data_IF_467493148802
#
_entry.id   IF_467493148802
#
_cell.length_a   1.000
_cell.length_b   1.000
_cell.length_c   1.000
_cell.angle_alpha   90.00
_cell.angle_beta   90.00
_cell.angle_gamma   90.00
#
_symmetry.space_group_name_H-M   'P 1'
#
loop_
_entity.id
_entity.type
_entity.pdbx_description
1 polymer ?
#
# COMPACT_ATOMS: atom_id res chain seq x y z
N UNK A 1 10.30 -13.88 18.69
CA UNK A 1 10.43 -13.75 17.38
C UNK A 1 8.79 -13.72 16.95
N UNK A 2 9.23 -12.86 15.72
CA UNK A 2 7.65 -12.37 15.12
C UNK A 2 8.46 -12.89 13.79
N UNK A 3 7.04 -12.51 12.69
CA UNK A 3 7.16 -12.52 11.56
C UNK A 3 6.18 -11.33 10.53
N UNK A 4 6.79 -11.02 9.42
CA UNK A 4 6.35 -10.19 8.36
C UNK A 4 6.48 -10.77 7.07
N UNK A 5 5.71 -9.89 6.51
CA UNK A 5 5.87 -10.08 4.86
C UNK A 5 7.17 -9.21 4.52
N UNK A 6 7.73 -9.59 3.46
CA UNK A 6 8.57 -8.56 2.62
C UNK A 6 8.54 -8.66 1.36
N UNK A 7 8.16 -7.91 0.61
CA UNK A 7 7.54 -7.28 -0.27
C UNK A 7 8.53 -7.08 -1.60
N UNK A 8 8.74 -8.05 -2.88
CA UNK A 8 10.03 -8.14 -3.46
C UNK A 8 9.52 -7.29 -5.11
N UNK A 9 9.91 -6.48 -5.56
CA UNK A 9 9.31 -6.35 -7.04
C UNK A 9 10.17 -7.38 -8.22
N UNK A 10 9.24 -7.66 -8.81
CA UNK A 10 9.76 -8.70 -9.83
C UNK A 10 9.64 -8.03 -11.29
N UNK A 11 10.63 -9.02 -12.15
CA UNK A 11 10.49 -9.03 -13.30
C UNK A 11 9.90 -9.91 -14.32
N UNK A 12 9.62 -11.37 -12.97
CA UNK A 12 8.89 -12.43 -13.20
C UNK A 12 7.80 -12.24 -14.10
N UNK A 13 7.22 -13.17 -14.91
CA UNK A 13 6.24 -13.12 -16.47
C UNK A 13 4.69 -13.64 -15.40
N UNK A 14 4.48 -14.23 -14.00
CA UNK A 14 3.95 -14.58 -13.41
C UNK A 14 3.23 -14.21 -12.23
N UNK A 15 4.04 -13.17 -11.90
CA UNK A 15 3.52 -12.35 -10.38
C UNK A 15 4.10 -11.15 -10.98
N UNK A 16 3.62 -10.15 -10.16
CA UNK A 16 3.32 -8.99 -9.87
C UNK A 16 4.59 -8.22 -8.74
N UNK A 17 4.33 -9.21 -7.85
CA UNK A 17 5.03 -8.64 -6.66
C UNK A 17 5.30 -10.82 -5.93
N UNK A 18 6.65 -11.09 -5.29
CA UNK A 18 7.20 -11.82 -4.45
C UNK A 18 6.75 -11.72 -2.90
N UNK A 19 6.22 -12.32 -2.56
CA UNK A 19 5.96 -11.98 -0.89
C UNK A 19 6.10 -12.72 -0.14
N UNK A 20 7.53 -12.99 0.78
CA UNK A 20 8.36 -13.66 1.65
C UNK A 20 7.94 -13.32 2.93
N UNK A 21 7.82 -13.95 3.79
CA UNK A 21 7.47 -14.23 5.50
C UNK A 21 8.94 -14.34 5.98
N UNK A 22 9.11 -13.51 6.69
CA UNK A 22 10.45 -13.35 7.51
C UNK A 22 10.76 -13.38 9.00
N UNK A 23 11.07 -14.28 9.87
CA UNK A 23 11.21 -14.57 10.93
C UNK A 23 12.34 -13.73 11.55
N UNK A 24 11.93 -12.78 12.29
CA UNK A 24 13.19 -11.19 13.36
C UNK A 24 12.35 -11.53 14.52
N UNK A 25 13.45 -10.80 15.17
CA UNK A 25 13.52 -10.04 16.71
C UNK A 25 12.39 -9.35 16.51
N UNK A 26 11.54 -9.33 17.26
CA UNK A 26 10.56 -8.01 17.69
C UNK A 26 11.08 -7.34 19.24
N UNK A 27 11.46 -5.79 19.12
CA UNK A 27 11.47 -5.06 20.03
C UNK A 27 10.30 -4.48 20.70
N UNK A 28 9.56 -4.85 21.43
CA UNK A 28 8.36 -4.28 22.03
C UNK A 28 8.36 -3.11 22.93
N UNK A 29 7.28 -2.05 22.02
CA UNK A 29 7.29 -0.85 22.92
C UNK A 29 6.78 0.33 21.40
N UNK A 30 5.95 1.56 22.24
CA UNK A 30 5.26 2.62 21.30
C UNK A 30 6.32 3.93 20.77
N UNK A 31 7.54 3.27 21.53
CA UNK A 31 8.42 4.27 21.00
C UNK A 31 8.70 4.25 19.52
N UNK A 32 8.76 5.26 19.00
CA UNK A 32 9.93 5.36 17.45
C UNK A 32 11.32 4.56 17.82
N UNK A 33 11.83 4.20 18.68
CA UNK A 33 13.24 3.85 18.80
C UNK A 33 13.11 2.48 18.60
N UNK A 34 11.80 1.64 19.57
CA UNK A 34 11.45 0.74 18.91
C UNK A 34 11.40 -0.10 18.08
N UNK A 35 10.42 0.64 17.46
CA UNK A 35 9.73 0.51 16.27
C UNK A 35 11.42 0.41 14.79
N UNK A 36 11.92 1.08 15.12
CA UNK A 36 13.28 1.26 14.27
C UNK A 36 14.38 0.22 14.74
N UNK A 37 14.65 -0.15 15.89
CA UNK A 37 15.11 -1.39 16.08
C UNK A 37 14.24 -2.82 15.47
N UNK A 38 12.82 -2.72 15.54
CA UNK A 38 12.40 -3.22 15.19
C UNK A 38 12.67 -4.09 13.45
N UNK A 39 12.59 -2.71 12.70
CA UNK A 39 12.53 -2.31 11.06
C UNK A 39 14.28 -2.89 10.94
N UNK A 40 15.44 -2.38 11.65
CA UNK A 40 16.47 -2.97 11.41
C UNK A 40 16.67 -4.68 11.82
N UNK A 41 16.66 -5.01 12.54
CA UNK A 41 16.06 -6.41 12.63
C UNK A 41 15.37 -7.36 12.06
N UNK A 42 14.25 -6.98 10.88
CA UNK A 42 13.77 -7.23 9.65
C UNK A 42 14.44 -7.37 8.69
N UNK A 43 15.14 -5.80 8.55
CA UNK A 43 15.92 -5.73 6.79
C UNK A 43 17.14 -7.19 7.24
N UNK A 44 17.74 -7.28 8.43
CA UNK A 44 18.87 -7.67 8.84
C UNK A 44 18.79 -9.49 8.53
N UNK A 45 17.24 -9.91 9.54
CA UNK A 45 17.25 -11.05 8.70
C UNK A 45 16.64 -11.05 7.22
N UNK A 46 15.96 -10.65 6.87
CA UNK A 46 15.73 -10.47 5.27
C UNK A 46 17.28 -10.15 4.44
N UNK A 47 17.72 -9.40 4.63
CA UNK A 47 19.04 -9.91 3.68
C UNK A 47 19.54 -11.17 4.02
N UNK A 48 20.27 -11.87 5.08
CA UNK A 48 20.50 -12.94 5.68
C UNK A 48 19.61 -14.58 5.16
N UNK A 49 18.15 -14.21 4.93
CA UNK A 49 17.32 -15.14 4.58
C UNK A 49 17.00 -15.79 3.01
N UNK A 50 16.76 -14.21 2.68
CA UNK A 50 16.53 -13.80 0.72
C UNK A 50 17.81 -13.33 0.48
N UNK A 51 18.99 -12.81 0.63
CA UNK A 51 20.10 -12.45 -0.06
C UNK A 51 19.88 -10.99 -0.35
N UNK A 52 18.79 -10.36 0.01
CA UNK A 52 18.08 -8.86 -0.20
C UNK A 52 19.42 -7.97 0.04
N UNK A 53 19.88 -6.84 -0.99
CA UNK A 53 20.78 -6.07 -0.48
C UNK A 53 20.28 -4.66 -0.44
N UNK A 54 18.72 -4.05 -1.39
CA UNK A 54 18.28 -2.67 -0.60
C UNK A 54 16.70 -2.98 -0.29
N UNK A 55 16.64 -2.68 1.08
CA UNK A 55 15.11 -2.65 1.42
C UNK A 55 14.66 -1.70 1.85
N UNK A 56 13.46 -1.09 1.76
CA UNK A 56 13.18 0.34 1.98
C UNK A 56 11.74 0.28 3.19
N UNK A 57 12.07 0.51 4.10
CA UNK A 57 10.95 0.40 5.11
C UNK A 57 9.94 1.86 4.59
N UNK A 58 8.72 1.44 4.62
CA UNK A 58 7.37 2.43 4.27
C UNK A 58 6.73 2.55 5.24
N UNK A 59 6.74 3.41 6.21
CA UNK A 59 6.15 4.28 7.27
C UNK A 59 6.51 5.46 8.19
N UNK A 60 6.04 6.26 9.08
CA UNK A 60 6.16 6.87 9.24
C UNK A 60 7.57 6.80 10.43
N UNK A 61 7.54 5.38 10.48
CA UNK A 61 8.82 5.38 11.61
C UNK A 61 9.97 4.63 10.97
N UNK A 62 9.86 5.17 9.65
CA UNK A 62 11.41 4.40 8.65
C UNK A 62 12.60 5.41 9.30
N UNK A 63 13.71 5.10 9.30
CA UNK A 63 14.69 5.75 9.32
C UNK A 63 15.23 6.76 8.07
N UNK A 64 14.58 6.59 7.01
CA UNK A 64 15.14 7.10 6.00
C UNK A 64 13.80 8.07 5.53
N UNK A 65 13.93 9.11 4.77
CA UNK A 65 13.53 10.52 4.90
C UNK A 65 11.98 9.86 3.52
N UNK A 66 12.86 9.42 2.46
CA UNK A 66 12.22 8.20 1.62
C UNK A 66 10.92 7.31 1.79
N UNK A 67 11.18 6.99 2.95
CA UNK A 67 10.32 5.90 3.44
C UNK A 67 9.26 6.53 4.37
N UNK A 68 9.23 7.66 4.95
CA UNK A 68 8.36 8.22 5.73
C UNK A 68 7.84 9.06 4.92
N UNK A 69 8.23 9.77 3.69
CA UNK A 69 7.97 10.16 2.90
C UNK A 69 6.57 9.79 2.05
N UNK A 70 6.81 8.46 1.89
CA UNK A 70 6.26 7.29 0.72
C UNK A 70 5.23 6.55 1.81
N UNK A 71 4.98 7.11 3.26
CA UNK A 71 3.97 6.51 3.67
C UNK A 71 2.65 6.74 3.47
N UNK A 72 1.69 5.91 3.22
CA UNK A 72 0.24 6.85 2.98
C UNK A 72 -0.47 8.21 3.34
N UNK A 73 0.30 8.08 4.87
CA UNK A 73 -0.71 9.40 5.51
C UNK A 73 0.61 10.36 5.08
N UNK A 74 2.04 10.36 4.22
CA UNK A 74 2.50 11.45 3.49
C UNK A 74 2.45 11.83 2.37
N UNK A 75 2.25 10.90 1.41
CA UNK A 75 2.52 10.97 0.14
C UNK A 75 1.00 11.19 -0.24
N UNK A 76 1.07 12.38 -1.04
CA UNK A 76 -0.12 12.85 -1.69
C UNK A 76 -0.20 12.80 -3.11
N UNK A 77 -1.58 12.90 -3.23
CA UNK A 77 -1.79 13.20 -4.27
C UNK A 77 -2.89 14.36 -4.75
N UNK A 78 -3.24 14.91 -6.08
CA UNK A 78 -4.31 15.58 -6.60
C UNK A 78 -5.27 15.02 -7.61
N UNK A 79 -6.56 15.39 -6.51
CA UNK A 79 -7.68 14.59 -7.41
C UNK A 79 -8.18 15.44 -8.21
N UNK A 80 -9.42 15.33 -9.27
CA UNK A 80 -9.85 15.78 -10.42
C UNK A 80 -10.72 17.70 -9.92
N UNK A 81 -11.01 17.70 -8.54
CA UNK A 81 -11.52 18.77 -8.06
C UNK A 81 -10.23 19.77 -7.55
N UNK A 82 -9.01 19.36 -7.83
CA UNK A 82 -7.95 20.21 -7.43
C UNK A 82 -7.71 20.16 -6.29
N UNK A 83 -8.47 18.88 -5.29
CA UNK A 83 -7.88 18.78 -4.28
C UNK A 83 -6.66 17.99 -3.70
N UNK A 84 -5.43 18.15 -2.89
CA UNK A 84 -4.38 17.40 -2.86
C UNK A 84 -4.71 17.01 -1.31
N UNK A 85 -4.27 15.98 -1.15
CA UNK A 85 -4.66 15.10 -0.11
C UNK A 85 -3.42 13.63 0.01
N UNK A 86 -3.20 13.02 1.18
CA UNK A 86 -2.42 12.40 1.47
C UNK A 86 -3.11 10.82 0.45
N UNK A 87 -2.64 9.74 0.49
CA UNK A 87 -3.23 8.10 -0.26
C UNK A 87 -4.06 8.11 1.08
N UNK A 88 -3.82 8.33 2.18
CA UNK A 88 -4.77 7.63 3.27
C UNK A 88 -5.86 8.23 3.20
N UNK A 89 -6.46 9.89 3.00
CA UNK A 89 -7.58 10.85 3.40
C UNK A 89 -8.18 9.96 2.40
N UNK A 90 -7.45 10.28 0.88
CA UNK A 90 -8.82 10.02 0.00
C UNK A 90 -8.77 8.15 -0.07
N UNK A 91 -8.11 7.22 0.63
CA UNK A 91 -9.16 6.21 0.55
C UNK A 91 -10.08 5.80 1.62
N UNK A 92 -9.66 6.16 2.49
CA UNK A 92 -11.02 7.22 3.80
C UNK A 92 -11.92 7.67 3.03
N UNK A 93 -11.94 8.54 3.09
CA UNK A 93 -13.23 9.35 1.84
C UNK A 93 -13.87 8.50 0.82
N UNK A 94 -13.49 7.73 0.17
CA UNK A 94 -14.24 7.30 -0.91
C UNK A 94 -14.86 5.74 -0.22
N UNK A 95 -14.55 5.49 0.70
CA UNK A 95 -15.38 4.22 1.20
C UNK A 95 -16.63 4.91 0.89
N UNK A 96 -17.85 3.52 0.04
CA UNK A 96 -19.03 3.54 0.12
C UNK A 96 -19.56 2.18 1.17
N UNK A 97 -20.42 2.43 2.00
CA UNK A 97 -21.00 1.82 2.89
C UNK A 97 -22.34 1.40 2.19
N UNK A 98 -22.64 0.31 2.95
CA UNK A 98 -24.54 0.13 2.71
C UNK A 98 -25.36 1.46 2.97
N UNK A 99 -24.94 1.94 4.09
CA UNK A 99 -25.78 3.15 5.03
C UNK A 99 -25.24 4.23 4.56
N UNK A 100 -24.07 4.70 3.92
CA UNK A 100 -23.71 6.05 3.62
C UNK A 100 -22.26 6.14 2.92
N UNK A 101 -21.75 7.48 2.89
CA UNK A 101 -20.35 7.44 2.16
C UNK A 101 -20.81 7.52 0.38
N UNK A 102 -19.69 7.95 -0.36
CA UNK A 102 -18.34 8.52 0.42
C UNK A 102 -18.56 9.33 0.59
N UNK A 103 -17.61 9.81 1.36
CA UNK A 103 -17.37 10.77 2.77
C UNK A 103 -16.44 11.88 2.26
N UNK A 104 -16.63 12.56 1.74
CA UNK A 104 -15.70 13.37 0.58
C UNK A 104 -14.97 14.59 1.23
N UNK A 105 -16.12 14.82 2.26
CA UNK A 105 -15.76 15.98 3.23
C UNK A 105 -14.49 15.19 4.09
N UNK A 106 -14.10 14.13 4.02
CA UNK A 106 -12.87 13.92 4.76
C UNK A 106 -11.52 14.50 3.77
N UNK A 107 -11.66 14.33 2.75
CA UNK A 107 -10.72 15.04 2.15
C UNK A 107 -9.76 16.30 2.28
N UNK A 108 -11.03 16.97 3.22
CA UNK A 108 -10.20 18.41 4.02
C UNK A 108 -9.56 17.80 5.73
N UNK A 109 -9.71 16.81 5.93
CA UNK A 109 -9.15 16.16 7.15
C UNK A 109 -7.73 15.99 7.10
N UNK A 110 -6.79 15.65 8.14
CA UNK A 110 -5.85 15.32 8.46
C UNK A 110 -6.01 13.66 8.30
N UNK A 111 -5.13 12.90 7.55
CA UNK A 111 -4.81 11.68 7.29
C UNK A 111 -4.89 10.71 9.10
N UNK A 112 -4.71 11.05 9.74
CA UNK A 112 -5.45 10.99 11.31
C UNK A 112 -6.58 10.89 11.82
N UNK A 113 -7.32 12.09 11.44
CA UNK A 113 -8.68 12.39 11.43
C UNK A 113 -9.49 11.93 10.53
N UNK A 114 -9.01 11.21 9.28
CA UNK A 114 -9.78 11.29 8.15
C UNK A 114 -9.95 8.92 8.67
N UNK A 115 -8.98 8.84 9.11
CA UNK A 115 -8.71 7.18 9.67
C UNK A 115 -9.39 6.80 10.77
N UNK A 116 -9.90 7.97 11.06
CA UNK A 116 -10.67 7.47 13.03
C UNK A 116 -12.40 8.45 12.99
N UNK A 117 -12.71 8.62 11.69
CA UNK A 117 -14.27 9.15 11.76
C UNK A 117 -15.39 8.51 11.72
N UNK A 118 -16.18 8.44 12.66
CA UNK A 118 -17.12 7.32 13.26
C UNK A 118 -17.81 6.74 12.37
N UNK A 119 -18.00 7.61 11.28
CA UNK A 119 -18.93 6.78 10.03
C UNK A 119 -18.77 5.65 9.63
N UNK A 120 -16.88 5.81 9.03
CA UNK A 120 -16.60 4.49 8.79
C UNK A 120 -16.95 2.99 9.60
N UNK A 121 -17.02 3.25 10.52
CA UNK A 121 -17.23 2.24 11.79
C UNK A 121 -19.46 2.21 11.61
N UNK A 122 -19.98 3.31 11.55
CA UNK A 122 -21.27 3.04 11.79
C UNK A 122 -22.09 3.01 10.87
N UNK A 123 -22.08 3.48 9.33
CA UNK A 123 -22.35 3.04 8.00
C UNK A 123 -22.37 1.80 7.65
N UNK A 124 -22.11 0.58 8.42
CA UNK A 124 -22.80 -0.82 7.75
C UNK A 124 -21.44 -1.16 6.97
N UNK A 125 -21.77 -2.50 6.10
CA UNK A 125 -21.19 -3.30 5.50
C UNK A 125 -20.05 -1.97 4.46
N UNK A 126 -18.78 -2.49 4.27
CA UNK A 126 -18.28 -1.52 3.22
C UNK A 126 -18.57 -2.33 1.65
N UNK A 127 -19.37 -1.36 0.77
CA UNK A 127 -19.55 -2.40 -0.24
C UNK A 127 -18.69 -1.89 -2.30
N UNK A 128 -18.50 -0.69 -1.86
CA UNK A 128 -17.56 -0.42 -2.89
C UNK A 128 -16.67 0.95 -2.60
N UNK A 129 -15.49 1.19 -3.72
CA UNK A 129 -15.24 2.98 -2.98
C UNK A 129 -15.40 3.99 -4.72
N UNK A 130 -16.28 5.09 -4.47
CA UNK A 130 -15.90 6.16 -4.70
C UNK A 130 -15.17 7.23 -5.08
N UNK A 131 -14.02 7.34 -6.19
CA UNK A 131 -12.96 8.58 -6.68
C UNK A 131 -13.21 9.04 -7.58
N UNK A 132 -13.15 9.93 -7.81
CA UNK A 132 -12.85 11.07 -9.24
C UNK A 132 -14.23 10.36 -10.42
N UNK A 133 -15.07 10.34 -9.98
CA UNK A 133 -16.57 9.51 -10.45
C UNK A 133 -16.39 8.44 -10.97
N UNK A 134 -15.10 7.35 -10.49
CA UNK A 134 -14.71 6.16 -10.82
C UNK A 134 -15.61 5.32 -9.48
N UNK A 135 -16.20 4.51 -10.26
CA UNK A 135 -16.43 3.36 -8.76
C UNK A 135 -15.76 1.80 -9.21
N UNK A 136 -14.71 1.77 -7.76
CA UNK A 136 -14.20 0.63 -7.62
C UNK A 136 -14.53 -0.84 -6.87
N UNK A 137 -14.90 -2.02 -7.32
CA UNK A 137 -15.24 -2.85 -6.82
C UNK A 137 -14.47 -3.56 -5.23
N UNK A 138 -14.84 -4.15 -4.40
CA UNK A 138 -14.14 -4.93 -3.41
C UNK A 138 -13.05 -5.47 -3.76
N UNK A 139 -13.67 -6.50 -4.71
CA UNK A 139 -12.75 -7.68 -5.25
C UNK A 139 -12.10 -7.48 -6.97
N UNK A 140 -10.67 -7.11 -7.32
CA UNK A 140 -9.76 -8.06 -5.81
C UNK A 140 -9.48 -7.11 -4.90
N UNK A 141 -9.33 -7.02 -3.77
CA UNK A 141 -9.58 -6.85 -2.35
C UNK A 141 -8.72 -5.58 -2.43
N UNK A 142 -7.44 -5.35 -2.90
CA UNK A 142 -6.34 -4.10 -2.59
C UNK A 142 -6.24 -3.23 -3.76
N UNK A 143 -6.97 -3.45 -4.99
CA UNK A 143 -6.98 -2.59 -6.37
C UNK A 143 -7.12 -1.41 -6.40
N UNK A 144 -8.38 -0.84 -5.27
CA UNK A 144 -8.08 0.66 -5.11
C UNK A 144 -7.09 1.05 -4.61
N UNK A 145 -6.58 0.99 -3.38
CA UNK A 145 -5.88 1.47 -2.85
C UNK A 145 -4.28 1.13 -2.97
N UNK A 146 -3.94 0.35 -4.21
CA UNK A 146 -2.85 -0.15 -4.99
C UNK A 146 -2.90 1.44 -6.16
N UNK A 147 -4.09 1.29 -6.96
CA UNK A 147 -4.07 2.23 -8.08
C UNK A 147 -3.82 3.75 -7.32
N UNK A 148 -4.79 4.37 -6.39
CA UNK A 148 -4.29 5.09 -5.89
C UNK A 148 -2.41 5.82 -5.45
N UNK A 149 -2.20 4.84 -4.81
CA UNK A 149 -1.25 4.87 -3.94
C UNK A 149 -0.05 4.65 -5.62
N UNK A 150 -0.09 3.71 -6.79
CA UNK A 150 0.71 4.22 -8.07
C UNK A 150 -0.11 5.36 -8.35
N UNK A 151 -1.23 6.35 -8.78
CA UNK A 151 -1.57 7.54 -8.82
C UNK A 151 -0.52 8.48 -7.90
N UNK A 152 -0.47 8.61 -6.95
CA UNK A 152 0.73 8.87 -6.28
C UNK A 152 1.73 9.36 -6.39
N UNK A 153 3.25 8.21 -6.54
CA UNK A 153 3.83 7.83 -7.31
C UNK A 153 3.98 8.27 -8.46
N UNK A 154 3.00 8.81 -9.39
CA UNK A 154 3.06 9.01 -10.71
C UNK A 154 3.32 10.62 -10.54
N UNK A 155 2.11 11.36 -10.03
CA UNK A 155 2.05 12.56 -9.43
C UNK A 155 3.55 12.91 -8.36
N UNK A 156 4.34 12.33 -8.53
CA UNK A 156 5.32 12.32 -7.40
C UNK A 156 7.05 11.64 -7.92
N UNK A 157 7.28 12.16 -9.10
CA UNK A 157 8.32 11.59 -9.95
C UNK A 157 9.87 11.44 -8.85
N UNK A 158 9.94 12.70 -8.13
CA UNK A 158 11.47 12.37 -7.43
C UNK A 158 11.19 11.28 -6.42
N UNK A 159 10.29 10.77 -6.28
CA UNK A 159 10.22 9.78 -4.95
C UNK A 159 9.85 8.17 -5.77
N UNK A 160 9.32 8.81 -7.02
CA UNK A 160 9.12 7.21 -7.37
C UNK A 160 10.52 7.11 -8.29
N UNK A 161 11.16 7.51 -8.91
CA UNK A 161 12.40 7.43 -9.14
C UNK A 161 13.45 7.03 -8.20
N UNK A 162 13.26 7.90 -6.91
CA UNK A 162 14.08 7.23 -5.89
C UNK A 162 13.72 5.46 -5.58
N UNK A 163 12.52 5.43 -5.47
CA UNK A 163 11.76 4.12 -4.97
C UNK A 163 12.60 2.86 -5.83
N UNK A 164 12.45 3.26 -7.21
CA UNK A 164 13.49 2.24 -8.29
C UNK A 164 14.34 1.51 -7.86
N UNK A 165 15.56 2.40 -6.42
CA UNK A 165 16.73 2.24 -6.16
C UNK A 165 16.62 0.60 -5.24
N UNK A 166 15.69 0.32 -4.94
CA UNK A 166 15.01 -0.38 -3.96
C UNK A 166 14.50 -1.86 -4.85
N UNK A 167 14.83 -3.08 -4.26
CA UNK A 167 14.41 -4.24 -4.72
C UNK A 167 13.66 -4.69 -3.72
N UNK A 168 13.41 -4.61 -2.61
CA UNK A 168 12.10 -5.01 -1.79
C UNK A 168 11.53 -4.09 -0.59
N UNK A 169 10.47 -4.08 -0.43
CA UNK A 169 9.71 -2.75 0.72
C UNK A 169 8.81 -3.61 1.99
N UNK A 170 9.54 -3.20 3.12
CA UNK A 170 8.58 -3.46 4.28
C UNK A 170 7.61 -2.52 5.07
N UNK A 171 6.29 -2.95 5.95
CA UNK A 171 6.20 -1.77 6.84
C UNK A 171 5.78 -2.34 8.25
N UNK A 172 6.70 -2.26 8.76
CA UNK A 172 6.44 -2.23 10.43
C UNK A 172 5.12 -2.32 11.06
N UNK A 173 4.44 -1.40 10.53
CA UNK A 173 3.32 -1.14 11.01
C UNK A 173 1.65 -1.65 11.06
N UNK A 174 2.10 -2.28 9.11
CA UNK A 174 1.50 -3.19 8.84
C UNK A 174 1.20 -4.84 9.79
N UNK A 175 -0.15 -5.20 9.93
CA UNK A 175 -0.35 -7.04 10.63
C UNK A 175 -1.45 -7.29 9.67
N UNK A 176 -0.73 -8.06 9.18
CA UNK A 176 -1.82 -9.04 8.14
C UNK A 176 -3.12 -9.58 8.68
N UNK A 177 -2.70 -9.89 9.84
CA UNK A 177 -4.03 -10.60 10.76
C UNK A 177 -4.72 -8.95 10.67
N UNK A 178 -4.76 -7.86 10.73
CA UNK A 178 -5.85 -6.80 10.83
C UNK A 178 -5.49 -5.69 9.73
N UNK A 179 -5.17 -5.79 8.89
CA UNK A 179 -5.18 -5.46 7.68
C UNK A 179 -4.84 -5.64 6.57
N UNK A 180 -5.72 -5.88 5.22
CA UNK A 180 -5.19 -5.92 4.09
C UNK A 180 -4.69 -5.04 3.07
N UNK A 181 -5.11 -4.26 3.18
CA UNK A 181 -3.93 -3.05 2.46
C UNK A 181 -2.88 -2.53 3.21
N UNK A 182 -1.28 -2.80 2.45
CA UNK A 182 -0.25 -2.45 2.62
C UNK A 182 0.74 -1.63 1.79
N UNK A 183 1.36 -0.63 2.16
CA UNK A 183 2.06 0.38 1.40
C UNK A 183 3.38 0.18 1.03
N UNK A 184 3.84 -0.95 1.73
CA UNK A 184 4.64 -1.63 1.09
C UNK A 184 4.56 -2.60 -0.06
N UNK A 185 3.82 -3.19 -0.07
CA UNK A 185 3.04 -4.07 -1.29
C UNK A 185 2.65 -3.08 -2.66
N UNK A 186 1.94 -2.31 -2.07
CA UNK A 186 1.25 -0.95 -3.54
C UNK A 186 2.97 -0.50 -4.10
N UNK A 187 4.02 0.34 -3.16
CA UNK A 187 5.44 0.51 -3.64
C UNK A 187 5.95 -0.85 -4.28
N UNK A 188 6.06 -2.11 -4.02
CA UNK A 188 6.49 -3.10 -4.99
C UNK A 188 5.78 -2.95 -6.20
N UNK A 189 4.33 -3.29 -5.95
CA UNK A 189 3.40 -3.43 -7.33
C UNK A 189 3.85 -2.14 -7.95
N UNK A 190 4.05 -0.98 -8.19
CA UNK A 190 4.62 -0.20 -8.77
C UNK A 190 5.91 -0.27 -9.34
N UNK A 191 7.10 -0.64 -8.61
CA UNK A 191 8.59 -1.09 -9.06
C UNK A 191 8.21 -1.85 -10.40
N UNK A 192 7.73 -3.02 -9.80
CA UNK A 192 7.35 -4.23 -10.80
C UNK A 192 6.25 -3.58 -11.64
N UNK A 193 5.74 -2.98 -11.94
CA UNK A 193 5.07 -2.26 -13.10
C UNK A 193 6.14 -1.39 -13.79
N UNK A 194 6.66 -0.69 -13.11
CA UNK A 194 8.00 0.22 -14.35
C UNK A 194 9.01 -0.76 -14.60
N UNK A 195 9.50 -1.53 -13.87
CA UNK A 195 10.05 -3.05 -14.15
C UNK A 195 9.93 -3.39 -15.49
N UNK A 196 8.78 -3.65 -15.55
CA UNK A 196 7.76 -4.48 -16.51
C UNK A 196 7.43 -3.68 -17.71
N UNK A 197 7.58 -2.30 -17.78
CA UNK A 197 7.55 -1.78 -18.73
C UNK A 197 5.83 -1.28 -18.94
N UNK A 198 5.01 -1.89 -17.65
CA UNK A 198 3.51 -1.92 -17.89
C UNK A 198 2.74 -0.41 -17.19
N UNK A 199 3.78 0.37 -16.39
CA UNK A 199 2.84 1.50 -15.39
C UNK A 199 1.92 2.38 -16.73
N UNK A 200 2.93 2.99 -17.46
CA UNK A 200 2.21 3.55 -18.89
C UNK A 200 0.64 3.07 -19.26
N UNK A 201 0.79 1.53 -19.16
CA UNK A 201 -1.04 0.90 -19.42
C UNK A 201 -1.33 1.05 -18.54
N UNK A 202 -1.40 0.47 -17.42
CA UNK A 202 -1.82 0.59 -16.14
C UNK A 202 -2.72 1.61 -15.72
N UNK A 203 -2.08 2.88 -15.43
CA UNK A 203 -2.32 4.04 -14.94
C UNK A 203 -3.19 4.80 -15.90
N UNK A 204 -3.87 4.08 -17.45
CA UNK A 204 -4.31 4.94 -18.17
C UNK A 204 -6.37 4.62 -17.82
N UNK A 205 -6.78 3.58 -17.14
CA UNK A 205 -7.70 3.63 -16.55
C UNK A 205 -7.60 2.73 -15.60
N UNK A 206 -8.66 2.90 -14.28
CA UNK A 206 -9.20 1.63 -13.51
C UNK A 206 -9.76 0.28 -14.31
N UNK A 207 -9.99 -0.03 -15.21
CA UNK A 207 -10.34 -1.29 -16.00
C UNK A 207 -8.54 -1.75 -16.27
N UNK A 208 -7.84 -1.16 -17.30
CA UNK A 208 -6.44 -1.40 -17.53
C UNK A 208 -5.88 -1.91 -16.33
N UNK A 209 -5.85 -1.40 -15.23
CA UNK A 209 -5.24 -1.55 -14.22
C UNK A 209 -5.59 -2.85 -13.07
N UNK A 210 -6.68 -3.13 -13.74
CA UNK A 210 -7.35 -4.16 -12.57
C UNK A 210 -7.21 -5.31 -13.60
N UNK A 211 -7.34 -5.23 -14.99
CA UNK A 211 -7.01 -6.19 -16.04
C UNK A 211 -5.64 -6.51 -15.77
N UNK A 212 -4.70 -5.58 -15.94
CA UNK A 212 -3.23 -6.20 -15.63
C UNK A 212 -2.89 -6.99 -14.19
N UNK A 213 -3.59 -6.18 -13.32
CA UNK A 213 -3.67 -6.91 -11.91
C UNK A 213 -4.13 -8.63 -12.09
N UNK A 214 -5.09 -8.54 -12.35
CA UNK A 214 -5.28 -9.82 -12.40
C UNK A 214 -4.48 -10.62 -13.60
N UNK A 215 -4.65 -10.57 -14.53
CA UNK A 215 -3.03 -10.97 -15.32
C UNK A 215 -2.02 -11.80 -14.59
N UNK A 216 -1.99 -10.93 -13.63
CA UNK A 216 -0.51 -11.60 -12.57
C UNK A 216 -0.96 -12.09 -11.44
N UNK A 217 -2.13 -12.25 -11.11
CA UNK A 217 -2.93 -12.43 -9.71
C UNK A 217 -2.72 -14.16 -9.99
N UNK A 218 -3.02 -14.49 -11.08
CA UNK A 218 -3.47 -15.88 -11.53
C UNK A 218 -2.34 -16.87 -11.35
N UNK A 219 -0.95 -16.24 -11.46
CA UNK A 219 0.26 -17.08 -11.27
C UNK A 219 0.84 -17.24 -9.50
N UNK A 220 0.18 -17.00 -8.52
CA UNK A 220 0.61 -16.61 -7.18
C UNK A 220 -0.25 -17.19 -6.86
N UNK A 221 -0.26 -18.19 -5.60
CA UNK A 221 -1.34 -18.63 -4.86
C UNK A 221 -1.56 -16.78 -3.59
N UNK A 222 -2.98 -16.68 -4.27
CA UNK A 222 -3.34 -15.40 -3.00
C UNK A 222 -3.89 -15.79 -1.97
N UNK A 223 -2.81 -15.00 -0.88
CA UNK A 223 -3.28 -15.09 0.45
C UNK A 223 -4.42 -14.49 0.68
N UNK A 224 -5.33 -15.41 0.77
CA UNK A 224 -7.16 -15.30 -0.08
C UNK A 224 -8.08 -15.75 0.84
N UNK A 225 -9.31 -14.57 1.83
CA UNK A 225 -10.17 -14.70 1.86
C UNK A 225 -10.61 -15.99 3.19
N UNK A 226 -10.00 -15.57 4.10
CA UNK A 226 -10.47 -15.61 5.28
C UNK A 226 -10.82 -14.81 6.44
N UNK A 227 -11.52 -13.18 5.64
CA UNK A 227 -11.37 -12.67 6.88
C UNK A 227 -12.78 -11.77 6.49
N UNK A 228 -13.73 -12.61 6.03
CA UNK A 228 -15.43 -12.13 5.82
C UNK A 228 -16.08 -13.78 5.81
N UNK A 229 -16.12 -13.73 7.84
CA UNK A 229 -16.94 -14.61 8.44
C UNK A 229 -17.62 -13.77 9.96
#
# INVERSE_FOLDING_TARGET
>A
MAKRPVFISTKKTDSLIETKEVEFEWYPGLAVSQKQKSIESLHNAAQEQLGLNSILEISSKSKMDLGVSLSAFNLSLTNKDNIKAPVEVFFQGSKVFDQGGPFTDLYQKTSREAKKDERLVESGDLIEFHFDDQKWPLSPSTMFYDWLYCSALEQNLPQAEALLDYEAFTDIEFNPDRSINCQAASAAIYASLVKKDLITEAMKSCKNFIEIHERYSTGGTLIQDTLFN
#
